data_IF_209458823558
#
_entry.id   IF_209458823558
#
_cell.length_a   1.000
_cell.length_b   1.000
_cell.length_c   1.000
_cell.angle_alpha   90.00
_cell.angle_beta   90.00
_cell.angle_gamma   90.00
#
_symmetry.space_group_name_H-M   'P 1'
#
loop_
_entity.id
_entity.type
_entity.pdbx_description
1 polymer ?
#
# COMPACT_ATOMS: atom_id res chain seq x y z
N UNK A 1 -0.12 0.34 -65.08
CA UNK A 1 -1.03 0.20 -64.03
C UNK A 1 -0.06 -0.79 -62.85
N UNK A 2 -0.23 -0.09 -61.78
CA UNK A 2 -0.07 -0.96 -60.66
C UNK A 2 -1.03 -0.86 -59.24
N UNK A 3 -1.64 -2.01 -59.02
CA UNK A 3 -2.22 -1.36 -57.68
C UNK A 3 -1.95 -1.13 -56.52
N UNK A 4 -2.44 0.27 -55.61
CA UNK A 4 -2.15 0.68 -54.26
C UNK A 4 -1.61 -0.92 -53.88
N UNK A 5 -0.91 -0.55 -52.48
CA UNK A 5 -1.09 -1.31 -51.49
C UNK A 5 -1.62 -0.16 -50.37
N UNK A 6 -3.25 -0.66 -50.02
CA UNK A 6 -3.59 -0.23 -48.49
C UNK A 6 -2.00 0.44 -46.99
N UNK A 7 -2.39 1.01 -46.19
CA UNK A 7 -1.36 1.28 -44.79
C UNK A 7 -1.62 1.15 -44.18
N UNK A 8 -1.00 0.32 -42.85
CA UNK A 8 -1.38 0.17 -41.19
C UNK A 8 -2.39 -0.84 -40.91
N UNK A 9 -1.86 -1.57 -40.02
CA UNK A 9 -2.05 -2.06 -39.09
C UNK A 9 -2.36 -1.38 -38.06
N UNK A 10 -3.56 -1.25 -36.86
CA UNK A 10 -3.73 -1.51 -35.55
C UNK A 10 -5.48 -1.86 -35.37
N UNK A 11 -5.37 -2.90 -34.47
CA UNK A 11 -6.75 -2.88 -33.57
C UNK A 11 -7.18 -1.93 -33.12
N UNK A 12 -7.74 -0.86 -33.23
CA UNK A 12 -8.50 -0.11 -32.23
C UNK A 12 -8.89 -1.00 -31.01
N UNK A 13 -8.39 -0.75 -29.92
CA UNK A 13 -8.86 -1.16 -29.05
C UNK A 13 -9.91 -0.35 -28.03
N UNK A 14 -10.88 -0.66 -27.72
CA UNK A 14 -12.10 0.22 -27.34
C UNK A 14 -11.73 1.27 -26.30
N UNK A 15 -11.70 2.87 -26.13
CA UNK A 15 -11.57 3.75 -25.42
C UNK A 15 -12.72 3.28 -24.04
N UNK A 16 -12.93 2.28 -23.21
CA UNK A 16 -14.02 2.05 -22.12
C UNK A 16 -13.33 1.44 -21.17
N UNK A 17 -12.46 1.36 -20.58
CA UNK A 17 -12.58 0.68 -19.29
C UNK A 17 -12.56 2.06 -18.86
N UNK A 18 -13.86 2.54 -17.80
CA UNK A 18 -13.48 2.51 -16.40
C UNK A 18 -12.83 1.94 -15.66
N UNK A 19 -11.64 2.09 -15.28
CA UNK A 19 -10.62 1.76 -14.51
C UNK A 19 -11.49 1.46 -13.00
N UNK A 20 -11.78 -0.13 -13.44
CA UNK A 20 -11.58 -0.61 -11.79
C UNK A 20 -10.61 -0.75 -11.57
N UNK A 21 -10.91 0.29 -10.30
CA UNK A 21 -9.57 0.38 -9.50
C UNK A 21 -8.82 -1.16 -9.07
N UNK A 22 -8.00 -1.52 -9.29
CA UNK A 22 -7.15 -2.51 -8.83
C UNK A 22 -7.28 -2.79 -7.33
N UNK A 23 -7.22 -3.75 -6.70
CA UNK A 23 -7.80 -4.01 -5.43
C UNK A 23 -6.34 -3.62 -4.29
N UNK A 24 -5.48 -3.30 -4.99
CA UNK A 24 -4.30 -2.54 -4.03
C UNK A 24 -4.58 -0.84 -4.22
N UNK A 25 -5.06 -0.36 -5.36
CA UNK A 25 -5.18 0.93 -5.54
C UNK A 25 -6.35 1.29 -4.84
N UNK A 26 -7.66 0.57 -4.31
CA UNK A 26 -9.09 0.75 -3.29
C UNK A 26 -8.49 0.46 -2.70
N UNK A 27 -7.52 -0.32 -2.04
CA UNK A 27 -6.80 -0.56 -0.41
C UNK A 27 -6.30 1.01 -0.34
N UNK A 28 -5.92 1.36 -0.97
CA UNK A 28 -4.94 3.24 -0.99
C UNK A 28 -6.05 3.91 -0.47
N UNK A 29 -7.32 3.91 -0.80
CA UNK A 29 -8.29 5.07 -1.48
C UNK A 29 -9.00 4.68 -0.06
N UNK A 30 -9.41 3.76 0.90
CA UNK A 30 -10.03 2.96 1.84
C UNK A 30 -9.30 2.98 2.86
N UNK A 31 -7.83 2.83 2.58
CA UNK A 31 -6.96 3.41 4.12
C UNK A 31 -7.15 5.22 4.07
N UNK A 32 -7.29 5.83 3.29
CA UNK A 32 -7.78 7.51 3.49
C UNK A 32 -8.29 7.99 3.91
N UNK A 33 -9.31 7.24 3.66
CA UNK A 33 -11.00 7.27 4.02
C UNK A 33 -11.14 6.87 5.69
N UNK A 34 -10.56 5.84 5.90
CA UNK A 34 -10.15 5.68 7.30
C UNK A 34 -10.08 6.64 8.05
N UNK A 35 -8.74 6.65 7.86
CA UNK A 35 -8.01 7.84 8.48
C UNK A 35 -7.12 8.93 7.67
N UNK A 36 -8.10 9.71 7.90
CA UNK A 36 -8.09 11.33 7.22
C UNK A 36 -6.46 12.26 7.52
N UNK A 37 -5.87 11.60 8.54
CA UNK A 37 -4.42 11.96 8.82
C UNK A 37 -2.82 11.53 7.38
N UNK A 38 -3.72 10.46 6.86
CA UNK A 38 -2.79 10.47 5.28
C UNK A 38 -2.94 11.19 4.09
N UNK A 39 -4.68 12.25 4.28
CA UNK A 39 -5.04 12.79 3.36
C UNK A 39 -3.55 13.53 2.56
N UNK A 40 -2.82 14.49 3.38
CA UNK A 40 -1.79 15.07 2.65
C UNK A 40 -0.70 13.98 1.91
N UNK A 41 -0.68 13.35 2.42
CA UNK A 41 0.16 12.31 2.06
C UNK A 41 0.15 11.90 0.81
N UNK A 42 -1.08 11.30 0.88
CA UNK A 42 -1.70 10.99 -0.58
C UNK A 42 -1.37 12.03 -1.60
N UNK A 43 -2.60 12.78 -1.21
CA UNK A 43 -2.12 14.11 -2.58
C UNK A 43 -0.89 14.81 -2.96
N UNK A 44 -0.04 14.39 -1.93
CA UNK A 44 1.95 14.61 -2.28
C UNK A 44 2.12 13.34 -3.28
N UNK A 45 1.74 12.42 -2.69
CA UNK A 45 1.84 11.27 -3.79
C UNK A 45 1.08 11.11 -4.75
N UNK A 46 -0.11 11.43 -4.83
CA UNK A 46 -0.85 11.10 -6.53
C UNK A 46 0.05 12.55 -6.94
N UNK A 47 0.37 13.50 -6.81
CA UNK A 47 0.62 15.05 -7.37
C UNK A 47 1.98 14.27 -7.83
N UNK A 48 2.82 13.85 -7.42
CA UNK A 48 4.70 13.47 -7.41
C UNK A 48 4.31 12.17 -8.37
N UNK A 49 3.53 11.67 -8.55
CA UNK A 49 3.45 10.53 -9.09
C UNK A 49 2.58 9.84 -10.37
N UNK A 50 1.71 11.11 -10.51
CA UNK A 50 0.61 11.12 -12.00
C UNK A 50 -0.13 10.10 -11.67
N UNK A 51 -0.68 9.55 -10.55
CA UNK A 51 -1.39 8.82 -10.10
C UNK A 51 -0.99 7.82 -8.68
N UNK A 52 -2.16 6.92 -8.58
CA UNK A 52 -1.65 6.19 -7.38
C UNK A 52 -0.40 4.82 -7.80
N UNK A 53 0.09 4.53 -6.56
CA UNK A 53 1.52 3.72 -7.02
C UNK A 53 1.26 2.88 -5.50
N UNK A 54 0.90 1.88 -5.09
CA UNK A 54 0.27 1.41 -3.86
C UNK A 54 1.47 0.47 -3.39
N UNK A 55 2.21 0.45 -3.89
CA UNK A 55 3.89 0.20 -3.07
C UNK A 55 4.68 1.35 -2.85
N UNK A 56 4.57 2.60 -3.33
CA UNK A 56 5.39 3.21 -2.85
C UNK A 56 4.61 4.26 -2.27
N UNK A 57 3.48 4.38 -1.98
CA UNK A 57 2.42 5.07 -0.59
C UNK A 57 2.77 4.27 0.23
N UNK A 58 2.66 2.92 0.16
CA UNK A 58 2.60 2.25 1.70
C UNK A 58 4.15 1.96 2.20
N UNK A 59 5.25 1.87 1.29
CA UNK A 59 6.24 2.73 2.13
C UNK A 59 6.21 3.79 2.78
N UNK A 60 5.26 4.72 2.46
CA UNK A 60 5.69 6.06 3.43
C UNK A 60 4.63 5.99 4.30
N UNK A 61 3.69 5.29 4.33
CA UNK A 61 2.77 4.96 5.53
C UNK A 61 3.19 4.14 6.37
N UNK A 62 4.77 3.36 6.14
CA UNK A 62 5.09 2.10 7.01
C UNK A 62 5.88 3.20 8.31
N UNK A 63 6.55 4.13 7.04
CA UNK A 63 7.40 4.90 8.20
C UNK A 63 6.53 6.07 9.09
N UNK A 64 5.66 6.67 8.16
CA UNK A 64 4.60 7.42 9.27
C UNK A 64 3.67 6.58 10.44
N UNK A 65 3.83 5.43 9.71
CA UNK A 65 2.88 4.63 11.35
C UNK A 65 4.23 3.90 12.03
N UNK A 66 4.96 3.85 12.22
CA UNK A 66 6.57 3.52 13.13
C UNK A 66 6.85 4.92 13.35
N UNK A 67 6.70 6.08 12.97
CA UNK A 67 7.08 7.67 14.06
C UNK A 67 6.53 7.69 14.40
N UNK A 68 4.96 7.60 14.39
CA UNK A 68 3.43 7.45 15.45
C UNK A 68 3.53 6.59 16.29
N UNK A 69 4.15 5.46 16.31
CA UNK A 69 4.78 4.73 17.54
C UNK A 69 5.18 4.88 18.42
N UNK A 70 6.40 5.33 17.87
CA UNK A 70 7.45 6.19 18.58
C UNK A 70 7.19 7.59 19.19
N UNK A 71 6.34 8.15 19.10
CA UNK A 71 5.48 9.63 19.73
C UNK A 71 5.77 10.82 19.34
N UNK A 72 7.12 10.44 17.55
CA UNK A 72 7.76 11.82 17.03
C UNK A 72 7.25 12.67 17.38
N UNK A 73 5.86 12.86 16.54
CA UNK A 73 4.95 13.98 16.13
C UNK A 73 2.99 13.30 16.60
N UNK A 74 2.91 14.30 17.17
CA UNK A 74 1.72 14.40 17.68
C UNK A 74 0.49 14.46 16.61
N UNK A 75 0.93 14.88 15.58
CA UNK A 75 0.03 15.15 14.12
C UNK A 75 0.13 13.72 13.65
N UNK A 76 0.94 12.81 13.83
CA UNK A 76 1.52 11.95 12.89
C UNK A 76 0.05 10.99 13.06
N UNK A 77 -0.43 10.31 12.31
CA UNK A 77 -1.87 8.75 11.78
C UNK A 77 -1.59 7.71 13.14
N UNK A 78 -2.65 7.75 13.60
CA UNK A 78 -2.84 6.89 14.91
C UNK A 78 -2.15 4.99 13.95
N UNK A 79 -0.92 4.89 14.71
CA UNK A 79 -0.52 3.58 14.34
C UNK A 79 -1.13 2.96 14.76
N UNK A 80 -2.27 2.74 16.15
CA UNK A 80 -3.41 1.43 16.38
C UNK A 80 -3.90 1.41 15.32
N UNK A 81 -4.34 2.80 15.22
CA UNK A 81 -5.88 2.54 14.06
C UNK A 81 -5.54 2.06 12.62
N UNK A 82 -3.79 2.74 11.99
CA UNK A 82 -3.51 1.59 10.57
C UNK A 82 -3.29 0.37 11.04
N UNK A 83 -2.44 0.01 11.87
CA UNK A 83 -2.49 -1.50 12.27
C UNK A 83 -3.67 -2.26 12.41
N UNK A 84 -4.69 -1.67 13.00
CA UNK A 84 -6.38 -2.46 12.85
C UNK A 84 -6.92 -2.33 11.20
N UNK A 85 -6.66 -1.50 10.86
CA UNK A 85 -7.18 -1.30 9.18
C UNK A 85 -6.25 -2.13 8.47
N UNK A 86 -5.32 -2.24 8.31
CA UNK A 86 -4.28 -3.51 8.01
C UNK A 86 -4.63 -5.16 8.22
N UNK A 87 -4.95 -4.81 9.51
CA UNK A 87 -5.34 -6.57 10.14
C UNK A 87 -6.41 -7.06 9.31
N UNK A 88 -7.89 -5.98 9.44
CA UNK A 88 -8.81 -6.39 8.33
C UNK A 88 -8.72 -6.99 7.42
N UNK A 89 -7.62 -5.76 6.16
CA UNK A 89 -7.40 -6.15 5.14
C UNK A 89 -6.67 -7.31 4.96
N UNK A 90 -5.70 -7.38 5.79
CA UNK A 90 -5.23 -8.86 5.90
C UNK A 90 -5.84 -10.03 6.04
N UNK A 91 -7.30 -10.00 6.49
CA UNK A 91 -7.91 -10.91 6.90
C UNK A 91 -8.48 -11.52 6.04
N UNK A 92 -9.19 -10.83 5.02
CA UNK A 92 -10.08 -10.64 3.72
C UNK A 92 -9.20 -11.64 2.47
N UNK A 93 -7.87 -12.05 2.69
CA UNK A 93 -7.08 -12.85 1.66
C UNK A 93 -6.84 -12.33 0.19
N UNK A 94 -7.19 -11.18 -0.17
CA UNK A 94 -7.43 -10.72 -1.39
C UNK A 94 -6.04 -10.24 -1.85
N UNK A 95 -5.62 -11.27 -3.04
CA UNK A 95 -4.11 -11.38 -3.60
C UNK A 95 -3.54 -10.06 -3.37
N UNK A 96 -3.87 -9.13 -4.15
CA UNK A 96 -3.55 -7.80 -4.34
C UNK A 96 -3.44 -7.00 -3.01
N UNK A 97 -4.02 -7.01 -2.10
CA UNK A 97 -3.86 -6.33 -1.13
C UNK A 97 -2.71 -6.94 -0.15
N UNK A 98 -2.95 -8.41 -0.38
CA UNK A 98 -2.03 -9.42 0.83
C UNK A 98 -0.43 -9.14 0.04
N UNK A 99 -0.51 -8.84 -1.51
CA UNK A 99 0.87 -8.47 -2.09
C UNK A 99 2.05 -6.81 -1.18
N UNK A 100 0.77 -6.32 -1.52
CA UNK A 100 1.28 -4.75 -1.03
C UNK A 100 1.24 -5.03 0.29
N UNK A 101 0.21 -5.41 1.80
CA UNK A 101 0.92 -5.23 3.13
C UNK A 101 1.66 -6.55 3.45
N UNK A 102 2.25 -7.41 2.66
CA UNK A 102 3.29 -8.13 2.62
C UNK A 102 4.76 -7.50 2.14
N UNK A 103 4.85 -7.06 0.97
CA UNK A 103 6.14 -6.23 0.53
C UNK A 103 6.67 -5.09 0.83
N UNK A 104 5.60 -4.27 0.97
CA UNK A 104 5.62 -3.12 1.44
C UNK A 104 5.32 -2.25 3.03
N UNK A 105 4.52 -3.16 3.56
CA UNK A 105 4.44 -2.83 4.93
C UNK A 105 5.43 -3.64 5.78
N UNK A 106 5.08 -5.38 5.90
CA UNK A 106 6.00 -5.76 6.72
C UNK A 106 7.35 -6.20 7.00
N UNK A 107 7.85 -6.14 5.32
CA UNK A 107 9.05 -6.25 4.85
C UNK A 107 9.90 -5.00 5.47
N UNK A 108 9.11 -4.28 5.61
CA UNK A 108 9.70 -2.74 6.00
C UNK A 108 9.99 -2.30 6.81
N UNK A 109 9.07 -3.07 8.48
CA UNK A 109 8.89 -2.63 9.59
C UNK A 109 10.62 -2.72 10.08
N UNK A 110 10.64 -2.11 10.83
CA UNK A 110 12.27 -2.06 11.79
C UNK A 110 12.83 -3.45 11.93
N UNK A 111 14.64 -3.40 11.88
CA UNK A 111 14.91 -4.91 12.18
C UNK A 111 15.18 -4.49 13.74
N UNK A 112 15.66 -6.28 14.29
CA UNK A 112 15.93 -6.49 15.76
C UNK A 112 17.19 -5.24 16.15
N UNK A 113 16.64 -4.28 17.22
CA UNK A 113 17.73 -3.39 17.45
C UNK A 113 17.62 -1.93 16.87
N UNK A 114 16.75 -1.93 16.10
CA UNK A 114 16.26 -0.88 15.48
C UNK A 114 15.19 0.33 15.85
N UNK A 115 14.93 1.31 16.58
CA UNK A 115 13.93 1.94 16.85
C UNK A 115 12.30 1.91 16.00
N UNK A 116 12.08 1.42 16.78
CA UNK A 116 10.52 1.25 16.67
C UNK A 116 9.92 -0.10 16.22
N UNK A 117 11.31 -1.29 16.41
CA UNK A 117 10.99 -2.89 15.98
C UNK A 117 9.88 -3.06 16.70
N UNK A 118 9.48 -2.51 18.07
CA UNK A 118 8.80 -3.49 19.37
C UNK A 118 6.98 -3.11 18.60
N UNK A 119 6.98 -2.35 17.33
CA UNK A 119 5.60 -2.38 16.80
C UNK A 119 5.07 -3.85 16.07
N UNK A 120 6.25 -4.47 16.11
CA UNK A 120 6.01 -6.03 15.62
C UNK A 120 5.40 -6.97 16.74
N UNK A 121 5.68 -6.67 18.07
CA UNK A 121 4.85 -6.99 19.38
C UNK A 121 3.24 -6.37 18.99
N UNK A 122 2.49 -5.98 18.32
CA UNK A 122 1.61 -4.98 18.02
C UNK A 122 0.76 -5.39 17.07
N UNK A 123 1.67 -6.14 16.27
CA UNK A 123 0.68 -6.83 15.19
C UNK A 123 -0.32 -8.00 15.01
N UNK A 124 -1.33 -7.97 14.62
CA UNK A 124 -2.41 -8.66 15.02
C UNK A 124 -2.63 -10.22 14.07
N UNK A 125 -3.09 -11.04 14.36
CA UNK A 125 -2.87 -12.40 14.52
C UNK A 125 -2.17 -13.10 12.76
N UNK A 126 -3.14 -12.23 12.14
CA UNK A 126 -2.88 -12.79 10.15
C UNK A 126 -1.37 -11.75 9.94
N UNK A 127 -1.59 -10.38 10.29
CA UNK A 127 -0.38 -9.84 10.01
C UNK A 127 0.77 -10.59 10.48
N UNK A 128 1.01 -11.34 12.00
CA UNK A 128 2.00 -11.75 12.56
C UNK A 128 2.26 -12.74 11.78
N UNK A 129 1.00 -13.59 11.40
CA UNK A 129 1.37 -15.19 11.08
C UNK A 129 2.26 -14.58 9.21
N UNK A 130 2.09 -13.77 8.62
CA UNK A 130 2.38 -13.29 7.85
C UNK A 130 3.97 -13.00 7.93
N UNK A 131 4.07 -12.21 8.70
CA UNK A 131 5.53 -11.48 8.93
C UNK A 131 6.06 -12.10 9.43
N UNK A 132 5.81 -13.37 10.15
CA UNK A 132 6.88 -14.45 10.35
C UNK A 132 6.90 -15.06 9.18
N UNK A 133 6.58 -15.71 8.12
CA UNK A 133 6.70 -16.07 7.12
C UNK A 133 7.98 -15.34 5.97
N UNK A 134 7.76 -13.98 5.80
CA UNK A 134 8.30 -13.30 5.11
C UNK A 134 10.03 -12.83 5.76
N UNK A 135 9.97 -12.64 7.44
CA UNK A 135 10.91 -12.42 8.18
C UNK A 135 11.47 -13.55 9.04
N UNK A 136 11.38 -14.66 8.92
CA UNK A 136 12.14 -15.74 9.94
C UNK A 136 13.53 -15.35 10.67
N UNK A 137 14.11 -14.19 10.53
CA UNK A 137 14.58 -14.49 11.77
C UNK A 137 14.92 -12.69 12.75
N UNK A 138 13.55 -12.02 12.39
CA UNK A 138 13.23 -11.12 12.71
C UNK A 138 13.17 -9.67 12.01
#
# INVERSE_FOLDING_TARGET
>A
MTPDMPPDATPDMPPDATADATPDVQLVKDLVAEIPAFEDLYETHVFNQDGVLPHVFFWDVTQETVQSYLGLDADAPDWRRTLRFLEEQSARDVPGIDEVVVTSFLEYLPFPGKPGHEIVGELGPVMAAKFAKVRPAG
#
